data_IF_494165098892
#
_entry.id   IF_494165098892
#
_cell.length_a   1.000
_cell.length_b   1.000
_cell.length_c   1.000
_cell.angle_alpha   90.00
_cell.angle_beta   90.00
_cell.angle_gamma   90.00
#
_symmetry.space_group_name_H-M   'P 1'
#
loop_
_entity.id
_entity.type
_entity.pdbx_description
1 polymer ?
#
# COMPACT_ATOMS: atom_id res chain seq x y z
N UNK A 1 -0.61 -0.38 -20.36
CA UNK A 1 -0.07 0.37 -20.60
C UNK A 1 1.28 0.79 -19.24
N UNK A 2 2.23 0.80 -19.25
CA UNK A 2 3.23 0.99 -18.32
C UNK A 2 3.42 2.11 -17.75
N UNK A 3 3.34 2.52 -16.66
CA UNK A 3 3.28 4.08 -15.74
C UNK A 3 4.45 3.43 -14.23
N UNK A 4 5.34 4.50 -14.34
CA UNK A 4 6.92 4.07 -13.85
C UNK A 4 6.83 5.47 -12.75
N UNK A 5 6.63 5.44 -11.44
CA UNK A 5 7.43 6.64 -10.33
C UNK A 5 8.61 6.17 -10.24
N UNK A 6 9.62 6.29 -10.73
CA UNK A 6 11.14 6.52 -9.85
C UNK A 6 11.35 7.92 -8.58
N UNK A 7 11.35 7.14 -7.30
CA UNK A 7 11.06 8.57 -6.58
C UNK A 7 12.92 8.82 -5.91
N UNK A 8 13.83 8.66 -6.99
CA UNK A 8 14.90 9.52 -6.80
C UNK A 8 14.21 10.65 -7.26
N UNK A 9 14.88 11.64 -6.61
CA UNK A 9 14.74 13.39 -6.28
C UNK A 9 14.87 13.73 -7.67
N UNK A 10 13.59 14.84 -7.88
CA UNK A 10 13.83 15.51 -9.28
C UNK A 10 13.26 14.78 -10.61
N UNK A 11 12.62 13.10 -10.36
CA UNK A 11 12.50 12.47 -11.38
C UNK A 11 11.24 12.21 -11.43
N UNK A 12 10.36 12.02 -10.33
CA UNK A 12 9.02 11.84 -10.28
C UNK A 12 7.82 13.70 -10.10
N UNK A 13 6.72 13.53 -10.49
CA UNK A 13 6.00 14.84 -10.23
C UNK A 13 4.89 13.82 -9.00
N UNK A 14 5.18 15.07 -7.69
CA UNK A 14 4.27 14.76 -6.49
C UNK A 14 2.92 14.63 -6.82
N UNK A 15 2.43 15.81 -7.65
CA UNK A 15 0.83 16.12 -8.43
C UNK A 15 0.62 14.90 -9.12
N UNK A 16 0.98 13.84 -9.69
CA UNK A 16 0.61 12.76 -10.30
C UNK A 16 0.02 11.39 -9.62
N UNK A 17 0.13 11.99 -7.85
CA UNK A 17 -0.31 10.76 -6.80
C UNK A 17 -0.66 11.52 -5.65
N UNK A 18 -1.75 11.00 -5.51
CA UNK A 18 -3.18 11.78 -4.69
C UNK A 18 -2.61 11.43 -2.91
N UNK A 19 -2.14 12.01 -2.14
CA UNK A 19 -2.51 11.69 -0.44
C UNK A 19 -3.66 10.89 -0.22
N UNK A 20 -3.83 9.76 0.97
CA UNK A 20 -5.10 8.94 0.63
C UNK A 20 -4.96 8.68 2.02
N UNK A 21 -5.98 8.60 3.06
CA UNK A 21 -5.75 8.28 4.40
C UNK A 21 -6.43 7.08 4.72
N UNK A 22 -5.56 5.97 5.79
CA UNK A 22 -6.52 4.60 6.19
C UNK A 22 -7.80 5.60 7.39
N UNK A 23 -9.02 5.00 7.26
CA UNK A 23 -10.06 5.29 8.59
C UNK A 23 -9.03 5.57 10.00
N UNK A 24 -8.15 4.69 9.95
CA UNK A 24 -7.37 4.32 11.31
C UNK A 24 -6.32 4.72 11.63
N UNK A 25 -6.20 6.17 10.31
CA UNK A 25 -4.58 6.75 10.11
C UNK A 25 -5.00 7.90 11.46
N UNK A 26 -3.98 8.04 12.53
CA UNK A 26 -3.51 8.70 13.59
C UNK A 26 -2.92 9.50 13.72
N UNK A 27 -1.50 8.91 12.82
CA UNK A 27 -0.40 10.41 12.39
C UNK A 27 -0.17 10.38 11.04
N UNK A 28 -0.78 11.61 10.69
CA UNK A 28 -0.44 12.36 9.21
C UNK A 28 0.60 12.35 9.27
N UNK A 29 1.66 12.01 9.00
CA UNK A 29 3.23 12.60 8.97
C UNK A 29 3.14 12.35 7.10
N UNK A 30 3.68 13.06 6.48
CA UNK A 30 4.02 13.28 5.41
C UNK A 30 5.25 12.50 5.08
N UNK A 31 5.21 11.62 3.48
CA UNK A 31 6.26 11.26 3.16
C UNK A 31 7.43 11.93 3.26
N UNK A 32 8.41 12.06 3.13
CA UNK A 32 9.96 12.80 3.03
C UNK A 32 10.89 12.24 1.98
N UNK A 33 10.65 13.26 1.15
CA UNK A 33 11.95 13.07 -0.37
C UNK A 33 13.27 12.47 0.29
N UNK A 34 14.23 11.59 -0.03
CA UNK A 34 15.58 11.74 0.34
C UNK A 34 16.04 11.79 -1.09
N UNK A 35 17.36 11.28 -1.30
CA UNK A 35 17.74 11.83 -2.81
C UNK A 35 17.87 10.51 -3.73
N UNK A 36 17.71 9.28 -3.43
CA UNK A 36 16.84 8.50 -3.64
C UNK A 36 15.94 7.53 -3.46
N UNK A 37 14.91 7.91 -2.66
CA UNK A 37 13.66 7.31 -2.28
C UNK A 37 12.63 8.38 -1.54
N UNK A 38 11.68 7.94 -1.63
CA UNK A 38 10.58 8.59 -0.44
C UNK A 38 10.84 7.76 0.95
N UNK A 39 10.77 8.23 1.88
CA UNK A 39 10.55 7.55 3.46
C UNK A 39 9.69 8.12 3.82
N UNK A 40 8.58 7.13 4.83
CA UNK A 40 7.39 7.55 5.42
C UNK A 40 8.03 8.58 6.54
N UNK A 41 7.11 9.42 6.70
CA UNK A 41 6.84 9.69 7.86
C UNK A 41 6.64 8.47 9.41
N UNK A 42 7.87 8.75 10.36
CA UNK A 42 7.14 8.13 11.39
C UNK A 42 6.61 8.81 12.65
N UNK A 43 5.11 8.70 12.54
CA UNK A 43 4.65 9.32 13.65
C UNK A 43 5.27 8.62 15.22
N UNK A 44 4.19 9.58 16.29
CA UNK A 44 4.87 9.33 17.55
C UNK A 44 4.48 8.02 18.26
N UNK A 45 4.35 6.56 17.83
CA UNK A 45 4.02 5.50 17.67
C UNK A 45 4.92 4.91 16.51
N UNK A 46 5.84 3.89 17.12
CA UNK A 46 6.01 3.14 16.22
C UNK A 46 5.45 1.76 15.41
N UNK A 47 4.32 1.67 16.49
CA UNK A 47 3.65 0.57 15.79
C UNK A 47 1.80 1.39 15.48
N UNK A 48 1.70 2.89 15.10
CA UNK A 48 0.94 3.45 13.93
C UNK A 48 0.70 2.25 13.24
N UNK A 49 -0.72 2.44 12.99
CA UNK A 49 -1.65 1.87 12.30
C UNK A 49 -1.40 2.28 10.46
N UNK A 50 -1.19 2.06 9.69
CA UNK A 50 -1.01 3.02 8.56
C UNK A 50 -0.88 4.53 8.45
N UNK A 51 -0.12 4.91 7.58
CA UNK A 51 0.73 5.81 7.31
C UNK A 51 -0.48 6.52 6.22
N UNK A 52 -0.33 7.69 5.79
CA UNK A 52 -0.94 8.54 4.55
C UNK A 52 -0.28 7.52 3.20
N UNK A 53 -0.90 6.97 2.25
CA UNK A 53 -0.66 6.37 1.21
C UNK A 53 -0.73 7.85 -0.02
N UNK A 54 0.50 7.62 -0.73
CA UNK A 54 0.55 7.68 -2.53
C UNK A 54 -0.47 6.72 -3.28
N UNK A 55 -1.45 7.22 -3.89
CA UNK A 55 -2.39 6.73 -4.79
C UNK A 55 -2.67 7.10 -6.30
N UNK A 56 -3.12 6.66 -7.17
CA UNK A 56 -3.65 7.20 -8.41
C UNK A 56 -5.07 6.18 -8.75
N UNK A 57 -5.88 6.68 -9.54
CA UNK A 57 -6.70 6.10 -9.76
C UNK A 57 -6.48 5.17 -11.46
N UNK A 58 -6.92 4.27 -11.38
CA UNK A 58 -6.70 3.63 -12.62
C UNK A 58 -8.04 2.68 -13.41
N UNK A 59 -8.15 2.37 -14.66
CA UNK A 59 -9.07 1.40 -15.38
C UNK A 59 -8.74 0.61 -15.32
N UNK A 60 -9.44 -0.81 -14.99
CA UNK A 60 -8.90 -2.35 -15.37
C UNK A 60 -9.37 -2.63 -16.78
N UNK A 61 -8.88 -2.92 -17.16
CA UNK A 61 -9.32 -3.50 -19.10
C UNK A 61 -8.68 -4.92 -18.64
N UNK A 62 -8.10 -5.66 -18.33
CA UNK A 62 -7.86 -6.88 -18.57
C UNK A 62 -6.97 -7.93 -17.35
N UNK A 63 -6.61 -6.85 -16.23
CA UNK A 63 -5.85 -7.21 -15.07
C UNK A 63 -5.48 -5.49 -15.05
N UNK A 64 -4.23 -5.50 -13.38
CA UNK A 64 -3.23 -4.90 -13.27
C UNK A 64 -2.10 -5.34 -12.16
N UNK A 65 -1.10 -4.91 -13.14
CA UNK A 65 0.33 -5.69 -12.11
C UNK A 65 0.93 -4.11 -11.58
N UNK A 66 1.38 -4.49 -10.27
CA UNK A 66 1.82 -3.51 -9.59
C UNK A 66 3.10 -4.19 -9.32
N UNK A 67 4.10 -3.20 -8.88
CA UNK A 67 5.16 -3.35 -8.74
C UNK A 67 6.05 -2.43 -7.61
N UNK A 68 6.60 -2.95 -6.46
CA UNK A 68 6.80 -1.72 -5.59
C UNK A 68 8.68 -1.86 -5.30
N UNK A 69 9.24 -1.38 -5.43
CA UNK A 69 10.73 -1.95 -4.77
C UNK A 69 11.29 -0.53 -3.34
N UNK A 70 11.13 -1.76 -2.69
CA UNK A 70 10.86 -0.73 -1.48
C UNK A 70 12.05 -1.41 -0.29
N UNK A 71 12.56 -0.87 0.83
CA UNK A 71 13.41 -1.52 1.56
C UNK A 71 12.53 -1.10 2.89
N UNK A 72 12.92 -1.36 4.61
CA UNK A 72 12.79 -1.38 5.66
C UNK A 72 13.40 -1.31 6.91
N UNK A 73 13.04 -0.83 7.80
CA UNK A 73 13.85 -1.03 8.97
C UNK A 73 13.10 -2.22 9.85
N UNK A 74 13.88 -2.23 11.00
CA UNK A 74 12.95 -3.35 11.86
C UNK A 74 11.81 -3.22 12.69
N UNK A 75 10.94 -3.72 12.37
CA UNK A 75 9.17 -3.28 12.37
C UNK A 75 8.39 -2.61 11.28
N UNK A 76 9.36 -2.43 10.19
CA UNK A 76 8.62 -2.08 8.55
C UNK A 76 7.85 -2.89 8.03
N UNK A 77 6.66 -2.27 7.60
CA UNK A 77 5.85 -3.57 6.85
C UNK A 77 5.22 -2.38 5.68
N UNK A 78 6.03 -1.99 4.67
CA UNK A 78 5.96 -1.46 3.56
C UNK A 78 4.95 -2.57 2.73
N UNK A 79 3.60 -1.62 2.13
CA UNK A 79 2.54 -2.19 1.48
C UNK A 79 1.96 -1.79 -0.24
N UNK A 80 1.43 -2.46 -0.65
CA UNK A 80 0.74 -2.06 -1.40
C UNK A 80 -0.93 -2.35 -1.04
N UNK A 81 -1.38 -1.04 -1.48
CA UNK A 81 -2.93 -0.40 -1.12
C UNK A 81 -3.54 -0.80 -2.38
N UNK A 82 -4.91 -0.58 -2.74
CA UNK A 82 -5.97 -0.98 -3.67
C UNK A 82 -7.30 -1.04 -2.94
N UNK A 83 -8.39 0.17 -3.44
CA UNK A 83 -9.39 0.84 -2.77
C UNK A 83 -10.51 0.85 -3.58
N UNK A 84 -11.68 0.30 -3.69
CA UNK A 84 -12.81 0.16 -4.29
C UNK A 84 -13.43 1.58 -4.36
N UNK A 85 -13.52 2.80 -3.73
CA UNK A 85 -13.68 3.95 -3.50
C UNK A 85 -13.03 4.84 -2.44
N UNK A 86 -13.27 6.23 -2.68
CA UNK A 86 -12.45 6.89 -1.81
C UNK A 86 -12.90 8.29 -1.94
N UNK A 87 -13.87 8.21 -1.00
CA UNK A 87 -14.88 9.20 -0.97
C UNK A 87 -13.79 10.62 -0.26
N UNK A 88 -14.47 11.80 -0.24
CA UNK A 88 -13.78 12.54 0.43
C UNK A 88 -14.22 12.30 2.15
N UNK A 89 -13.73 13.28 3.10
CA UNK A 89 -14.24 13.42 4.39
C UNK A 89 -14.15 15.10 4.33
N UNK A 90 -15.07 15.72 5.82
CA UNK A 90 -15.52 16.86 5.78
C UNK A 90 -14.53 17.98 5.55
N UNK A 91 -13.11 17.55 5.47
CA UNK A 91 -11.90 18.05 5.42
C UNK A 91 -11.80 18.38 3.81
N UNK A 92 -12.23 17.55 2.85
CA UNK A 92 -12.20 17.30 1.73
C UNK A 92 -10.58 16.21 1.45
N UNK A 93 -10.41 15.68 2.35
CA UNK A 93 -9.57 14.39 2.54
C UNK A 93 -9.61 13.08 1.72
N UNK A 94 -8.99 12.65 1.06
CA UNK A 94 -9.24 11.20 0.53
C UNK A 94 -9.33 10.19 1.65
N UNK A 95 -10.27 9.61 1.59
CA UNK A 95 -10.22 8.55 3.32
C UNK A 95 -10.53 6.98 1.95
N UNK A 96 -9.98 6.20 2.47
CA UNK A 96 -9.79 4.84 1.86
C UNK A 96 -11.57 4.53 2.31
N UNK A 97 -12.22 3.85 1.40
CA UNK A 97 -13.40 3.11 1.70
C UNK A 97 -12.77 1.52 2.22
N UNK A 98 -13.27 0.42 1.76
CA UNK A 98 -13.50 -1.00 1.62
C UNK A 98 -11.96 -1.11 0.68
N UNK A 99 -10.83 -1.61 1.39
CA UNK A 99 -9.51 -1.42 0.47
C UNK A 99 -8.95 -3.07 0.88
N UNK A 100 -8.11 -3.26 0.06
CA UNK A 100 -7.03 -4.47 0.54
C UNK A 100 -5.60 -3.91 0.77
N UNK A 101 -4.76 -4.65 1.63
CA UNK A 101 -3.75 -4.04 1.23
C UNK A 101 -2.54 -5.91 1.14
N UNK A 102 -1.49 -5.65 0.61
CA UNK A 102 -0.13 -6.36 0.50
C UNK A 102 0.52 -6.39 1.51
N UNK A 103 0.86 -6.66 2.52
CA UNK A 103 2.13 -6.18 3.46
C UNK A 103 3.05 -7.17 3.29
N UNK A 104 4.53 -6.61 3.16
CA UNK A 104 5.75 -7.16 3.72
C UNK A 104 5.88 -6.71 4.70
N UNK A 105 6.77 -7.96 5.58
CA UNK A 105 7.32 -7.66 6.91
C UNK A 105 8.26 -8.47 7.22
N UNK A 106 9.36 -8.68 8.42
CA UNK A 106 10.29 -9.46 8.64
C UNK A 106 10.28 -11.32 8.56
N UNK A 107 8.76 -11.13 8.84
CA UNK A 107 8.72 -13.08 8.44
C UNK A 107 7.57 -13.32 7.64
N UNK A 108 7.11 -12.66 6.13
CA UNK A 108 6.81 -13.09 5.14
C UNK A 108 5.68 -11.88 4.48
N UNK A 109 4.42 -12.09 3.91
CA UNK A 109 3.41 -11.50 3.21
C UNK A 109 2.52 -11.57 3.78
N UNK A 110 1.49 -10.51 4.24
CA UNK A 110 0.12 -10.84 4.63
C UNK A 110 -0.69 -10.40 3.46
N UNK A 111 -2.11 -10.50 3.28
CA UNK A 111 -2.79 -9.63 2.79
C UNK A 111 -4.00 -9.91 3.47
N UNK A 112 -4.73 -8.61 3.35
CA UNK A 112 -6.00 -8.25 4.17
C UNK A 112 -6.68 -7.55 3.30
N UNK A 113 -7.87 -8.04 3.32
CA UNK A 113 -9.01 -6.93 3.49
C UNK A 113 -9.58 -5.92 4.32
N UNK A 114 -10.00 -5.09 4.76
CA UNK A 114 -10.00 -3.68 5.57
C UNK A 114 -11.40 -3.36 5.24
N UNK A 115 -12.38 -3.37 6.08
CA UNK A 115 -13.97 -2.63 6.05
C UNK A 115 -13.99 -1.78 6.71
N UNK A 116 -14.44 -0.49 6.67
CA UNK A 116 -14.75 0.46 7.25
C UNK A 116 -15.63 0.34 8.80
N UNK A 117 -15.27 0.95 9.43
CA UNK A 117 -16.40 0.14 10.63
C UNK A 117 -16.28 1.55 11.61
N UNK A 118 -17.35 2.83 11.05
CA UNK A 118 -17.13 3.95 11.52
C UNK A 118 -18.29 4.34 13.35
N UNK A 119 -18.77 2.91 13.60
CA UNK A 119 -19.03 2.81 14.76
C UNK A 119 -18.21 2.12 16.20
N UNK A 120 -16.75 2.12 15.30
CA UNK A 120 -15.92 1.67 16.33
C UNK A 120 -15.14 2.44 16.28
N UNK A 121 -15.44 3.54 17.14
CA UNK A 121 -14.53 4.62 17.18
C UNK A 121 -13.05 4.81 17.82
N UNK A 122 -12.46 3.92 18.56
CA UNK A 122 -10.84 3.88 18.92
C UNK A 122 -10.55 3.53 17.67
N UNK A 123 -11.06 2.21 16.88
CA UNK A 123 -10.45 1.53 15.67
C UNK A 123 -11.49 1.52 14.34
N UNK A 124 -11.64 3.04 13.95
CA UNK A 124 -13.02 3.05 12.62
C UNK A 124 -12.90 1.88 11.03
N UNK A 125 -12.11 1.03 11.88
CA UNK A 125 -11.55 -0.76 10.56
C UNK A 125 -12.31 -1.73 11.01
N UNK A 126 -12.15 -2.80 10.45
CA UNK A 126 -12.46 -4.15 10.34
C UNK A 126 -11.36 -5.29 9.42
N UNK A 127 -10.30 -5.27 10.00
CA UNK A 127 -9.26 -6.25 9.04
C UNK A 127 -10.20 -7.42 9.15
N UNK A 128 -9.90 -8.46 8.15
CA UNK A 128 -9.46 -9.52 7.91
C UNK A 128 -8.19 -9.94 7.20
N UNK A 129 -7.56 -11.14 7.69
CA UNK A 129 -6.47 -12.04 7.22
C UNK A 129 -7.24 -12.66 6.07
N UNK A 130 -6.87 -12.21 4.85
CA UNK A 130 -7.09 -13.19 3.51
C UNK A 130 -6.74 -14.70 3.60
N UNK A 131 -5.10 -14.35 3.43
CA UNK A 131 -3.89 -15.25 3.42
C UNK A 131 -2.80 -14.30 3.80
N UNK A 132 -1.75 -15.54 3.98
CA UNK A 132 -0.27 -14.95 4.79
C UNK A 132 1.04 -16.36 4.10
N UNK A 133 1.66 -16.25 3.78
CA UNK A 133 3.19 -17.21 3.56
C UNK A 133 4.00 -16.66 4.75
N UNK A 134 4.49 -17.36 5.74
CA UNK A 134 6.13 -17.38 6.22
C UNK A 134 7.13 -17.52 4.86
N UNK A 135 8.29 -16.66 5.46
CA UNK A 135 9.55 -16.91 4.94
C UNK A 135 10.47 -15.49 5.79
N UNK A 136 11.38 -15.56 5.52
CA UNK A 136 12.41 -14.54 6.29
C UNK A 136 12.50 -13.80 5.30
N UNK A 137 12.32 -12.24 5.50
CA UNK A 137 13.11 -11.08 4.84
C UNK A 137 13.90 -9.99 5.67
N UNK A 138 15.44 -10.09 5.04
CA UNK A 138 16.46 -9.15 6.00
C UNK A 138 15.47 -7.91 5.76
N UNK A 139 16.05 -6.93 6.84
CA UNK A 139 15.56 -5.79 6.94
C UNK A 139 16.63 -5.22 6.13
N UNK A 140 16.70 -3.45 5.79
CA UNK A 140 17.37 -3.15 5.41
C UNK A 140 17.93 -3.51 3.78
N UNK A 141 17.62 -4.45 3.68
CA UNK A 141 17.73 -4.98 2.08
C UNK A 141 16.32 -4.56 0.53
N UNK A 142 16.77 -4.31 -0.15
CA UNK A 142 15.86 -4.39 -1.77
C UNK A 142 15.10 -4.98 -1.37
N UNK A 143 13.15 -5.28 -1.36
CA UNK A 143 12.44 -5.62 -1.22
C UNK A 143 11.86 -5.59 -2.67
N UNK A 144 11.57 -6.46 -3.20
CA UNK A 144 10.14 -6.27 -4.49
C UNK A 144 8.67 -6.81 -4.36
N UNK A 145 8.12 -6.02 -4.03
CA UNK A 145 6.34 -6.76 -3.85
C UNK A 145 5.70 -6.39 -5.29
N UNK A 146 5.79 -7.64 -5.87
CA UNK A 146 4.95 -7.57 -7.32
C UNK A 146 3.30 -8.17 -6.94
N UNK A 147 2.56 -7.38 -7.10
CA UNK A 147 0.97 -8.28 -7.15
C UNK A 147 -0.28 -7.29 -8.43
N UNK A 148 -0.43 -9.20 -9.02
CA UNK A 148 -1.24 -8.59 -10.01
C UNK A 148 -2.83 -9.05 -9.85
N UNK A 149 -3.38 -8.81 -10.06
CA UNK A 149 -4.71 -8.06 -9.81
C UNK A 149 -5.68 -8.48 -10.77
N UNK A 150 -6.86 -9.64 -10.45
CA UNK A 150 -7.52 -9.95 -11.43
C UNK A 150 -8.72 -10.19 -10.89
N UNK A 151 -9.98 -10.35 -11.57
CA UNK A 151 -11.16 -10.27 -11.60
C UNK A 151 -11.64 -10.84 -10.35
N UNK A 152 -11.01 -12.20 -9.73
CA UNK A 152 -11.77 -12.64 -8.92
C UNK A 152 -10.30 -12.66 -7.33
N UNK A 153 -9.33 -12.97 -7.91
CA UNK A 153 -8.02 -13.31 -6.81
C UNK A 153 -6.44 -12.07 -7.57
N UNK A 154 -6.00 -12.36 -6.11
CA UNK A 154 -4.67 -12.16 -5.77
C UNK A 154 -3.92 -12.53 -6.42
N UNK A 155 -2.50 -12.22 -7.65
CA UNK A 155 -1.48 -12.98 -7.70
C UNK A 155 -0.27 -12.18 -7.09
N UNK A 156 0.55 -12.95 -6.30
CA UNK A 156 1.93 -11.80 -5.13
C UNK A 156 2.46 -12.86 -5.51
N UNK A 157 4.36 -11.59 -5.69
CA UNK A 157 5.45 -12.26 -5.51
C UNK A 157 6.16 -10.98 -4.31
N UNK A 158 6.61 -11.47 -3.92
CA UNK A 158 8.32 -10.87 -2.77
C UNK A 158 8.94 -11.39 -2.99
N UNK A 159 10.13 -10.88 -3.17
CA UNK A 159 11.69 -11.74 -3.34
C UNK A 159 11.39 -13.03 -4.11
N UNK A 160 10.86 -13.37 -4.93
CA UNK A 160 10.34 -14.32 -5.98
C UNK A 160 9.23 -15.46 -5.04
N UNK A 161 9.37 -15.30 -3.71
CA UNK A 161 8.23 -15.81 -2.73
C UNK A 161 6.49 -15.45 -3.30
N UNK A 162 5.97 -16.41 -4.07
CA UNK A 162 4.53 -16.53 -4.52
C UNK A 162 3.53 -16.76 -2.99
N UNK A 163 2.39 -16.03 -3.17
CA UNK A 163 1.54 -16.68 -2.88
C UNK A 163 -0.09 -15.75 -3.49
N UNK A 164 -1.23 -16.61 -3.58
CA UNK A 164 -2.14 -16.26 -4.15
C UNK A 164 -3.52 -16.32 -3.28
N UNK A 165 -4.83 -15.69 -3.65
CA UNK A 165 -5.57 -15.15 -2.77
C UNK A 165 -7.12 -14.72 -3.57
N UNK A 166 -8.19 -15.37 -3.13
CA UNK A 166 -9.37 -14.86 -3.52
C UNK A 166 -9.86 -13.50 -2.93
N UNK A 167 -10.42 -12.94 -3.94
CA UNK A 167 -10.74 -11.31 -3.63
C UNK A 167 -11.93 -11.43 -4.14
N UNK A 168 -13.31 -10.51 -3.56
CA UNK A 168 -14.20 -10.15 -4.09
C UNK A 168 -14.03 -9.05 -5.26
N UNK A 169 -15.17 -9.56 -6.34
CA UNK A 169 -14.75 -8.33 -7.22
C UNK A 169 -14.69 -7.13 -7.35
N UNK A 170 -13.45 -6.62 -8.16
CA UNK A 170 -13.65 -4.79 -7.69
C UNK A 170 -13.85 -4.71 -8.96
N UNK A 171 -14.03 -3.21 -8.75
CA UNK A 171 -15.17 -1.94 -9.86
C UNK A 171 -14.15 -1.81 -11.13
N UNK A 172 -14.55 -1.83 -12.26
CA UNK A 172 -13.95 -1.54 -13.04
C UNK A 172 -13.26 -0.41 -12.91
N UNK A 173 -13.07 0.71 -11.87
CA UNK A 173 -12.59 1.82 -11.75
C UNK A 173 -12.11 1.50 -10.21
N UNK A 174 -10.62 1.67 -9.80
CA UNK A 174 -10.73 1.24 -8.18
C UNK A 174 -9.41 2.41 -8.47
N UNK A 175 -8.84 2.44 -7.14
CA UNK A 175 -7.23 3.34 -6.44
C UNK A 175 -6.08 2.00 -6.10
N UNK A 176 -5.33 2.59 -6.74
CA UNK A 176 -3.84 1.81 -6.16
C UNK A 176 -2.95 2.45 -5.54
N UNK A 177 -1.81 2.44 -4.85
CA UNK A 177 -1.05 3.19 -4.04
C UNK A 177 -0.42 1.98 -3.53
N UNK A 178 0.71 2.79 -2.49
CA UNK A 178 1.78 1.95 -1.52
C UNK A 178 1.57 3.21 -0.40
N UNK A 179 2.18 2.41 1.05
CA UNK A 179 2.09 3.24 2.41
C UNK A 179 3.06 1.94 2.89
N UNK A 180 2.86 2.00 4.18
CA UNK A 180 3.54 1.31 5.37
C UNK A 180 2.64 0.94 6.44
N UNK A 181 2.58 0.08 7.02
CA UNK A 181 1.52 -0.21 8.17
C UNK A 181 2.90 0.45 9.64
N UNK A 182 3.99 0.06 9.56
CA UNK A 182 5.01 0.23 10.66
C UNK A 182 6.42 0.38 10.56
N UNK A 183 7.10 0.99 11.40
CA UNK A 183 8.40 1.33 11.18
C UNK A 183 9.14 2.20 9.64
N UNK A 184 9.99 2.44 9.95
CA UNK A 184 10.78 3.17 9.00
C UNK A 184 11.17 2.35 7.65
N UNK A 185 10.16 3.03 6.26
CA UNK A 185 10.32 2.00 5.15
C UNK A 185 10.58 3.40 3.89
N UNK A 186 11.17 2.67 3.44
CA UNK A 186 11.76 3.20 1.91
C UNK A 186 11.27 2.96 0.36
N UNK A 187 10.77 3.55 -0.24
CA UNK A 187 10.21 3.30 -1.37
C UNK A 187 11.24 4.34 -2.36
N UNK A 188 11.48 3.23 -3.79
CA UNK A 188 12.75 3.51 -4.77
C UNK A 188 11.54 3.50 -5.60
N UNK A 189 10.79 2.99 -5.88
CA UNK A 189 9.87 3.32 -6.88
C UNK A 189 8.81 2.36 -6.75
N UNK A 190 7.88 3.13 -7.81
CA UNK A 190 6.23 2.05 -7.84
C UNK A 190 5.69 2.51 -9.52
N UNK A 191 5.22 0.96 -9.90
CA UNK A 191 4.83 0.66 -11.20
C UNK A 191 3.35 0.50 -11.00
N UNK A 192 2.95 0.72 -12.42
CA UNK A 192 1.80 0.14 -12.48
C UNK A 192 1.52 0.06 -13.97
N UNK A 193 0.99 -1.34 -14.34
CA UNK A 193 1.13 -1.83 -15.54
C UNK A 193 -0.36 -2.06 -15.80
N UNK A 194 -0.82 -1.74 -16.99
CA UNK A 194 -2.34 -2.07 -17.38
C UNK A 194 -2.43 -2.84 -18.72
#
# INVERSE_FOLDING_TARGET
MKKVYDFAQGKWNEEELTPAYSPACFDRVKFRQEENCLVNGVGKSLFGFEYISLVEKIKRKSGVTLTLQCSFEKFGAPLIVFSNDMPENEKGEKIYGEHYEVVAYEKGINVWRIIPWPERVERPIKPFLLSDKKFEIEGNTMVEIKTQILSDRLKMWVNGEYLETKIEGLPEEFYVGFTACEGINRFYSFEVEE
#
